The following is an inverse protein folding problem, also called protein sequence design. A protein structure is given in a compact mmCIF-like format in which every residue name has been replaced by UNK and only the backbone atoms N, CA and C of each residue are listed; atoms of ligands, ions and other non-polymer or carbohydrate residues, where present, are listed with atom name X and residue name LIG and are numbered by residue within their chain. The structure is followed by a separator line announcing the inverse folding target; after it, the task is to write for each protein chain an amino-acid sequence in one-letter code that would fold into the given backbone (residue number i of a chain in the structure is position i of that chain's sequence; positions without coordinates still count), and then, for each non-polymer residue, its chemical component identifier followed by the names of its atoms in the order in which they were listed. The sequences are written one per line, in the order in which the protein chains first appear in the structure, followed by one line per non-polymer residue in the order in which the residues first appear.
data_IF_709766458931
#
_entry.id   IF_709766458931
#
_cell.length_a   1.000
_cell.length_b   1.000
_cell.length_c   1.000
_cell.angle_alpha   90.00
_cell.angle_beta   90.00
_cell.angle_gamma   90.00
#
_symmetry.space_group_name_H-M   'P 1'
#
loop_
_entity.id
_entity.type
_entity.pdbx_description
1 polymer ?
#
# COMPACT_ATOMS: atom_id res chain seq x y z
N UNK A 1 -4.89 11.85 -10.01
CA UNK A 1 -3.53 10.79 -9.08
C UNK A 1 -4.01 10.81 -7.59
N UNK A 2 -3.86 9.97 -6.58
CA UNK A 2 -4.44 10.13 -5.07
C UNK A 2 -3.26 10.19 -4.53
N UNK A 3 -2.94 10.82 -3.53
CA UNK A 3 -1.63 11.01 -2.86
C UNK A 3 -1.91 11.05 -1.36
N UNK A 4 -0.98 10.23 -0.70
CA UNK A 4 -0.85 9.89 0.55
C UNK A 4 0.43 10.50 1.31
N UNK A 5 0.19 11.63 2.28
CA UNK A 5 1.27 12.39 2.98
C UNK A 5 2.01 10.86 4.09
N UNK A 6 3.07 10.86 3.81
CA UNK A 6 3.85 9.95 5.11
C UNK A 6 3.86 10.47 6.31
N UNK A 7 3.51 9.51 7.27
CA UNK A 7 3.81 10.18 8.53
C UNK A 7 5.48 10.47 9.21
N UNK A 8 6.86 9.82 8.32
CA UNK A 8 8.18 10.00 8.29
C UNK A 8 8.64 9.83 7.23
N UNK A 9 9.63 10.53 6.19
CA UNK A 9 9.89 10.17 5.36
C UNK A 9 10.55 8.50 4.88
N UNK A 10 10.39 8.28 3.64
CA UNK A 10 11.23 7.08 3.29
C UNK A 10 12.18 7.09 2.40
N UNK A 11 13.03 6.06 1.96
CA UNK A 11 14.02 6.37 1.05
C UNK A 11 13.28 5.28 -0.22
N UNK A 12 13.16 5.61 -1.47
CA UNK A 12 12.69 4.98 -2.70
C UNK A 12 13.38 5.47 -4.18
N UNK A 13 13.85 4.56 -4.59
CA UNK A 13 15.10 4.89 -5.57
C UNK A 13 16.37 5.38 -5.37
N UNK A 14 16.50 5.77 -4.20
CA UNK A 14 17.59 6.86 -3.63
C UNK A 14 17.47 7.97 -3.43
N UNK A 15 15.91 8.49 -3.40
CA UNK A 15 15.55 9.41 -3.04
C UNK A 15 14.84 9.78 -1.49
N UNK A 16 14.60 10.67 -0.54
CA UNK A 16 13.87 10.71 0.17
C UNK A 16 12.42 11.27 -0.12
N UNK A 17 11.23 11.03 0.10
CA UNK A 17 9.80 10.53 -0.38
C UNK A 17 9.68 10.76 1.27
N UNK A 18 8.25 12.16 1.26
CA UNK A 18 7.76 12.12 1.96
C UNK A 18 5.94 11.97 1.53
N UNK A 19 5.88 11.79 0.10
CA UNK A 19 4.21 11.68 -0.41
C UNK A 19 4.37 10.74 -1.46
N UNK A 20 3.74 9.49 -1.56
CA UNK A 20 3.63 8.71 -2.28
C UNK A 20 2.53 9.02 -3.33
N UNK A 21 2.42 9.20 -4.70
CA UNK A 21 1.32 9.45 -5.88
C UNK A 21 1.18 7.52 -5.97
N UNK A 22 -0.13 7.39 -6.38
CA UNK A 22 -0.64 6.02 -6.49
C UNK A 22 -1.05 6.09 -8.01
N UNK A 23 -1.23 5.44 -9.03
CA UNK A 23 -1.48 4.95 -9.96
C UNK A 23 -3.10 4.22 -9.58
N UNK A 24 -4.17 4.63 -10.60
CA UNK A 24 -5.43 3.94 -10.44
C UNK A 24 -5.56 2.12 -10.01
N UNK A 25 -5.94 1.96 -9.52
CA UNK A 25 -5.91 0.33 -8.71
C UNK A 25 -6.75 -0.31 -10.15
N UNK A 26 -6.46 -1.34 -10.77
CA UNK A 26 -7.13 -1.94 -11.97
C UNK A 26 -8.08 -3.16 -11.71
N UNK A 27 -8.87 -3.83 -12.56
CA UNK A 27 -9.31 -5.41 -11.90
C UNK A 27 -8.12 -6.40 -11.87
N UNK A 28 -6.90 -5.67 -13.24
CA UNK A 28 -5.98 -7.27 -13.22
C UNK A 28 -4.96 -6.74 -11.45
N UNK A 29 -4.83 -5.83 -10.78
CA UNK A 29 -4.15 -5.82 -9.35
C UNK A 29 -5.56 -6.43 -8.56
N UNK A 30 -6.45 -6.46 -8.49
CA UNK A 30 -7.73 -7.19 -7.80
C UNK A 30 -7.70 -8.76 -8.14
N UNK A 31 -7.36 -8.82 -9.03
CA UNK A 31 -6.95 -10.81 -9.84
C UNK A 31 -5.67 -11.35 -9.21
N UNK A 32 -4.59 -10.43 -9.27
CA UNK A 32 -3.24 -10.48 -8.91
C UNK A 32 -3.02 -10.78 -7.53
N UNK A 33 -3.27 -9.81 -6.80
CA UNK A 33 -3.10 -8.74 -5.57
C UNK A 33 -4.36 -9.37 -4.06
N UNK A 34 -5.44 -9.93 -5.16
CA UNK A 34 -6.21 -10.16 -3.89
C UNK A 34 -7.12 -8.77 -3.74
N UNK A 35 -8.47 -8.75 -2.74
CA UNK A 35 -8.83 -7.81 -1.79
C UNK A 35 -7.79 -7.43 -0.51
N UNK A 36 -7.74 -5.59 -0.67
CA UNK A 36 -7.09 -5.88 1.01
C UNK A 36 -7.55 -6.16 2.05
N UNK A 37 -8.87 -6.74 2.07
CA UNK A 37 -9.27 -6.64 2.99
C UNK A 37 -10.07 -8.30 2.73
N UNK A 38 -10.75 -8.94 3.87
CA UNK A 38 -11.63 -10.01 4.21
C UNK A 38 -12.67 -10.05 5.14
N UNK A 39 -13.75 -10.40 4.58
CA UNK A 39 -15.12 -10.59 5.26
C UNK A 39 -14.83 -12.15 6.13
N UNK A 40 -15.31 -11.92 7.67
CA UNK A 40 -15.37 -13.16 8.58
C UNK A 40 -16.41 -13.53 8.70
N UNK A 41 -16.75 -15.52 8.72
CA UNK A 41 -18.03 -15.22 9.40
C UNK A 41 -18.72 -15.01 10.37
N UNK A 42 -18.45 -13.92 10.70
CA UNK A 42 -19.08 -13.38 11.90
C UNK A 42 -19.35 -11.85 11.97
N UNK A 43 -19.27 -11.83 10.59
CA UNK A 43 -19.10 -10.70 9.43
C UNK A 43 -18.13 -9.18 10.12
N UNK A 44 -17.68 -9.75 11.00
CA UNK A 44 -16.06 -9.15 11.09
C UNK A 44 -15.14 -9.03 9.77
N UNK A 45 -14.67 -7.50 9.59
CA UNK A 45 -13.56 -7.03 8.20
C UNK A 45 -12.15 -7.06 8.75
N UNK A 46 -11.37 -8.28 8.58
CA UNK A 46 -10.06 -8.10 8.20
C UNK A 46 -9.09 -7.36 7.38
N UNK A 47 -8.29 -6.15 7.75
CA UNK A 47 -7.73 -5.39 6.90
C UNK A 47 -6.38 -6.65 6.95
N UNK A 48 -5.88 -7.16 5.41
CA UNK A 48 -5.05 -7.59 4.84
C UNK A 48 -3.60 -7.03 4.55
N UNK A 49 -2.90 -6.67 5.53
CA UNK A 49 -1.48 -5.65 5.23
C UNK A 49 -0.70 -5.77 4.47
N UNK A 50 -0.37 -7.19 4.26
CA UNK A 50 0.10 -8.37 2.94
C UNK A 50 -0.22 -7.58 1.64
N UNK A 51 -1.09 -7.83 1.44
CA UNK A 51 -2.09 -7.05 0.59
C UNK A 51 -2.14 -5.42 0.40
N UNK A 52 -1.96 -4.80 0.70
CA UNK A 52 -2.06 -3.86 0.85
C UNK A 52 -0.55 -3.75 0.59
N UNK A 53 0.49 -3.55 1.45
CA UNK A 53 1.83 -3.28 0.80
C UNK A 53 2.05 -4.00 -0.69
N UNK A 54 1.52 -4.92 -1.23
CA UNK A 54 1.75 -5.19 -2.59
C UNK A 54 1.00 -4.27 -3.10
N UNK A 55 -0.28 -3.90 -3.06
CA UNK A 55 -0.67 -2.51 -3.87
C UNK A 55 0.18 -1.00 -3.94
N UNK A 56 0.61 -1.05 -2.83
CA UNK A 56 1.67 0.37 -2.47
C UNK A 56 3.03 0.13 -3.63
N UNK A 57 3.35 -0.86 -3.48
CA UNK A 57 5.03 -1.43 -4.09
C UNK A 57 3.95 -1.28 -5.79
N UNK A 58 2.96 -1.52 -6.43
CA UNK A 58 2.81 -1.64 -7.72
C UNK A 58 1.89 -0.19 -7.91
N UNK A 59 1.51 0.34 -7.30
CA UNK A 59 0.79 1.61 -7.75
C UNK A 59 1.54 2.71 -7.48
N UNK A 60 1.77 2.98 -6.53
CA UNK A 60 2.98 3.90 -5.94
C UNK A 60 4.18 3.91 -6.90
N UNK A 61 4.75 2.45 -7.32
CA UNK A 61 6.04 2.15 -8.22
C UNK A 61 7.43 2.51 -6.73
N UNK A 62 7.05 2.21 -6.09
CA UNK A 62 8.30 2.30 -4.58
C UNK A 62 8.72 0.45 -4.72
N UNK A 63 9.70 0.04 -4.11
CA UNK A 63 10.35 -1.06 -3.63
C UNK A 63 9.92 -1.60 -2.54
N UNK A 64 9.81 -2.52 -2.27
CA UNK A 64 9.52 -3.25 -0.71
C UNK A 64 10.13 -2.69 0.76
N UNK A 65 11.15 -2.37 0.39
CA UNK A 65 12.34 -1.59 0.84
C UNK A 65 11.66 -0.03 1.38
N UNK A 66 10.93 0.00 0.23
CA UNK A 66 10.54 1.74 1.02
C UNK A 66 9.04 1.52 1.83
N UNK A 67 7.74 0.51 1.20
CA UNK A 67 7.18 0.33 2.33
C UNK A 67 7.50 -0.30 3.53
N UNK A 68 8.64 -1.61 3.50
CA UNK A 68 8.73 -1.47 4.86
C UNK A 68 9.50 -0.38 6.15
N UNK A 69 9.89 0.22 5.43
CA UNK A 69 10.32 1.59 6.03
C UNK A 69 8.74 2.50 6.83
N UNK A 70 8.19 2.30 6.15
CA UNK A 70 6.60 2.81 6.56
C UNK A 70 6.33 3.00 8.04
N UNK A 71 5.24 3.99 8.57
CA UNK A 71 4.72 3.83 9.63
C UNK A 71 3.42 2.79 9.31
N UNK A 72 2.97 2.10 10.47
CA UNK A 72 2.27 0.73 10.42
C UNK A 72 0.82 2.05 10.23
N UNK A 73 0.71 3.01 10.68
CA UNK A 73 -0.17 4.12 10.35
C UNK A 73 -0.98 4.62 9.04
N UNK A 74 0.62 4.33 8.33
CA UNK A 74 0.33 4.70 6.84
C UNK A 74 -0.26 3.40 6.10
N UNK A 75 -0.36 2.55 6.22
CA UNK A 75 -0.81 1.15 6.03
C UNK A 75 -2.71 0.90 6.88
N UNK A 76 -2.69 1.27 7.02
CA UNK A 76 -4.23 1.63 7.63
C UNK A 76 -5.19 2.57 7.23
#
# INVERSE_FOLDING_TARGET
MKELELKKPIIAHGETLSVLEFDEPTGKDVRELGYPYQMNQDESVRLLAHVVSKYIVRLAKVPQSSVDQMSPADLN
#
